data_IF_888996627500
#
_entry.id   IF_888996627500
#
_cell.length_a   1.000
_cell.length_b   1.000
_cell.length_c   1.000
_cell.angle_alpha   90.00
_cell.angle_beta   90.00
_cell.angle_gamma   90.00
#
_symmetry.space_group_name_H-M   'P 1'
#
loop_
_entity.id
_entity.type
_entity.pdbx_description
1 polymer ?
#
# COMPACT_ATOMS: atom_id res chain seq x y z
N UNK A 1 -8.75 -12.16 7.16
CA UNK A 1 -7.99 -13.28 6.21
C UNK A 1 -6.90 -11.85 5.60
N UNK A 2 -5.68 -12.19 5.66
CA UNK A 2 -4.59 -11.64 5.10
C UNK A 2 -4.99 -11.63 3.66
N UNK A 3 -5.31 -9.98 2.94
CA UNK A 3 -5.84 -10.55 1.29
C UNK A 3 -4.53 -9.73 0.73
N UNK A 4 -4.63 -9.74 -0.67
CA UNK A 4 -3.41 -8.71 -1.74
C UNK A 4 -4.24 -7.62 -1.57
N UNK A 5 -3.50 -6.28 -1.94
CA UNK A 5 -3.89 -5.27 -2.09
C UNK A 5 -3.25 -4.20 -3.10
N UNK A 6 -4.22 -3.47 -3.17
CA UNK A 6 -3.36 -2.83 -4.63
C UNK A 6 -3.24 -1.54 -4.36
N UNK A 7 -1.93 -0.85 -4.07
CA UNK A 7 -1.24 0.31 -4.51
C UNK A 7 -1.85 1.02 -5.54
N UNK A 8 -2.06 2.58 -5.72
CA UNK A 8 -2.48 3.47 -6.38
C UNK A 8 -1.62 4.79 -6.63
N UNK A 9 -1.79 5.48 -7.84
CA UNK A 9 -0.94 6.50 -7.94
C UNK A 9 -1.17 7.39 -7.02
N UNK A 10 -0.24 7.95 -6.55
CA UNK A 10 -0.32 9.32 -5.39
C UNK A 10 -1.08 10.86 -5.96
N UNK A 11 -0.86 10.58 -7.20
CA UNK A 11 -2.38 12.00 -8.32
C UNK A 11 -3.37 11.66 -8.36
N UNK A 12 -3.79 10.64 -7.67
CA UNK A 12 -5.44 10.18 -7.33
C UNK A 12 -5.82 9.41 -8.65
N UNK A 13 -4.71 8.83 -9.24
CA UNK A 13 -5.23 7.95 -10.41
C UNK A 13 -5.85 6.31 -9.97
N UNK A 14 -7.14 5.84 -10.37
CA UNK A 14 -7.45 5.01 -9.71
C UNK A 14 -7.01 3.39 -10.70
N UNK A 15 -5.84 3.75 -11.34
CA UNK A 15 -5.28 2.34 -12.21
C UNK A 15 -4.15 1.77 -11.11
N UNK A 16 -4.43 0.63 -10.50
CA UNK A 16 -3.03 0.12 -9.93
C UNK A 16 -1.83 0.35 -10.50
N UNK A 17 -1.02 0.27 -9.42
CA UNK A 17 0.32 0.91 -10.29
C UNK A 17 0.99 -0.22 -9.58
N UNK A 18 0.98 -1.25 -8.13
CA UNK A 18 1.37 -2.43 -7.76
C UNK A 18 0.48 -3.12 -6.95
N UNK A 19 1.21 -4.15 -6.20
CA UNK A 19 -0.01 -5.19 -5.46
C UNK A 19 0.68 -5.42 -3.96
N UNK A 20 0.10 -5.40 -3.13
CA UNK A 20 1.02 -6.44 -1.77
C UNK A 20 0.57 -7.17 -1.59
N UNK A 21 1.61 -8.37 -1.72
CA UNK A 21 1.42 -9.60 -1.03
C UNK A 21 0.89 -9.72 0.01
N UNK A 22 0.55 -10.80 0.91
CA UNK A 22 0.09 -10.73 2.47
C UNK A 22 1.76 -11.67 2.47
N UNK A 23 2.15 -11.49 3.91
CA UNK A 23 3.65 -12.22 4.09
C UNK A 23 4.74 -11.21 3.93
N UNK A 24 4.25 -10.29 3.07
CA UNK A 24 5.54 -9.64 2.53
C UNK A 24 5.60 -7.86 3.35
N UNK A 25 6.75 -7.45 3.83
CA UNK A 25 7.17 -6.31 4.25
C UNK A 25 7.34 -5.44 3.45
N UNK A 26 6.70 -4.11 3.27
CA UNK A 26 6.23 -2.83 2.53
C UNK A 26 6.78 -1.57 3.69
N UNK A 27 7.65 -0.63 3.17
CA UNK A 27 7.67 -0.16 4.17
C UNK A 27 6.51 1.21 4.04
N UNK A 28 6.13 2.05 5.25
CA UNK A 28 5.13 2.64 5.25
C UNK A 28 6.04 3.93 5.16
N UNK A 29 5.41 4.96 4.56
CA UNK A 29 6.25 6.52 4.37
C UNK A 29 5.60 7.31 5.31
N UNK A 30 4.63 7.14 4.87
CA UNK A 30 2.64 8.42 5.26
C UNK A 30 2.05 7.82 5.56
N UNK A 31 1.25 8.49 6.64
CA UNK A 31 -0.26 8.08 6.65
C UNK A 31 -0.78 9.28 6.62
N UNK A 32 -1.99 8.99 5.71
CA UNK A 32 -3.16 10.06 5.50
C UNK A 32 -4.57 9.90 5.68
N UNK A 33 -4.55 10.26 6.40
CA UNK A 33 -6.07 9.94 7.27
C UNK A 33 -6.01 8.50 7.64
N UNK A 34 -6.94 7.61 7.15
CA UNK A 34 -7.06 5.99 7.21
C UNK A 34 -6.41 5.53 6.26
N UNK A 35 -5.90 6.39 5.35
CA UNK A 35 -4.83 5.43 4.23
C UNK A 35 -3.04 5.62 4.91
N UNK A 36 -2.11 4.89 3.54
CA UNK A 36 -1.37 4.90 3.86
C UNK A 36 -0.21 5.14 2.93
N UNK A 37 0.71 5.93 2.57
CA UNK A 37 1.86 6.03 1.59
C UNK A 37 3.04 4.65 1.99
N UNK A 38 2.65 3.85 1.21
CA UNK A 38 3.74 2.49 1.03
C UNK A 38 4.96 2.59 0.14
N UNK A 39 6.21 1.77 0.21
CA UNK A 39 6.80 1.49 -1.13
C UNK A 39 6.98 0.42 -1.08
N UNK A 40 7.24 -0.20 -2.36
CA UNK A 40 7.68 -1.62 -2.35
C UNK A 40 8.67 -1.83 -2.45
N UNK A 41 9.52 -3.01 -2.52
CA UNK A 41 10.99 -3.69 -2.09
C UNK A 41 11.91 -3.13 -3.56
N UNK A 42 10.68 -3.04 -4.43
CA UNK A 42 11.22 -3.02 -6.48
C UNK A 42 11.27 -1.10 -6.42
N UNK A 43 11.09 -0.19 -5.23
CA UNK A 43 11.08 1.29 -5.49
C UNK A 43 9.70 2.07 -5.05
N UNK A 44 8.48 1.43 -6.52
CA UNK A 44 7.56 1.62 -6.34
C UNK A 44 6.65 2.62 -5.03
N UNK A 45 5.93 3.39 -5.42
CA UNK A 45 5.66 4.33 -4.08
C UNK A 45 4.32 4.82 -4.73
N UNK A 46 3.00 4.63 -3.24
CA UNK A 46 1.73 4.62 -3.94
C UNK A 46 0.78 5.07 -2.12
N UNK A 47 -0.59 5.00 -2.66
CA UNK A 47 -1.39 5.00 -2.01
C UNK A 47 -2.08 3.63 -1.34
N UNK A 48 -2.18 3.35 -0.44
CA UNK A 48 -2.79 2.23 -0.05
C UNK A 48 -3.68 2.84 0.54
N UNK A 49 -5.05 1.85 0.10
CA UNK A 49 -6.38 2.89 0.75
C UNK A 49 -6.91 1.60 1.62
N UNK A 50 -7.27 0.85 1.06
CA UNK A 50 -7.13 -0.37 2.29
C UNK A 50 -6.34 -0.52 3.37
N UNK A 51 -6.26 -0.49 4.36
CA UNK A 51 -5.26 -0.44 5.12
C UNK A 51 -5.93 -1.42 6.42
N UNK A 52 -7.33 -2.34 6.53
CA UNK A 52 -8.10 -3.26 7.36
C UNK A 52 -7.20 -4.51 7.39
N UNK A 53 -6.58 -5.00 8.55
CA UNK A 53 -6.34 -6.05 8.32
C UNK A 53 -4.45 -6.19 8.05
N UNK A 54 -3.65 -4.90 7.70
CA UNK A 54 -2.60 -5.37 7.54
C UNK A 54 -2.03 -4.92 9.16
N UNK A 55 -0.76 -5.82 9.23
CA UNK A 55 0.61 -6.02 10.31
C UNK A 55 1.26 -4.97 9.90
N UNK A 56 1.67 -4.30 11.02
CA UNK A 56 2.34 -3.15 11.24
C UNK A 56 3.48 -3.64 12.20
N UNK A 57 4.72 -3.52 11.88
CA UNK A 57 5.93 -3.94 13.02
C UNK A 57 7.08 -2.56 12.79
#
# INVERSE_FOLDING_TARGET
MPVARQLYNEDGSQAPIAELAPGTWYLAVEQRGSALIAQTQDGRRGVLQDTTGIQRG
#
